data_IF_860160144367
#
_entry.id   IF_860160144367
#
_cell.length_a   1.000
_cell.length_b   1.000
_cell.length_c   1.000
_cell.angle_alpha   90.00
_cell.angle_beta   90.00
_cell.angle_gamma   90.00
#
_symmetry.space_group_name_H-M   'P 1'
#
loop_
_entity.id
_entity.type
_entity.pdbx_description
1 polymer ?
#
# COMPACT_ATOMS: atom_id res chain seq x y z
N UNK A 1 -42.22 25.86 -50.88
CA UNK A 1 -42.62 25.60 -52.28
C UNK A 1 -43.89 25.66 -52.66
N UNK A 2 -44.50 26.43 -53.75
CA UNK A 2 -45.65 26.89 -54.74
C UNK A 2 -46.34 25.66 -54.61
N UNK A 3 -47.26 26.21 -53.79
CA UNK A 3 -48.48 25.34 -54.10
C UNK A 3 -49.63 25.08 -55.61
N UNK A 4 -49.04 23.91 -55.77
CA UNK A 4 -50.28 23.34 -57.20
C UNK A 4 -51.47 23.17 -56.80
N UNK A 5 -52.13 23.24 -57.68
CA UNK A 5 -53.72 23.18 -57.64
C UNK A 5 -54.01 21.81 -56.66
N UNK A 6 -54.42 21.84 -56.08
CA UNK A 6 -55.46 20.87 -55.29
C UNK A 6 -54.55 19.48 -54.29
N UNK A 7 -53.91 19.05 -54.83
CA UNK A 7 -53.07 18.10 -54.35
C UNK A 7 -52.27 18.63 -53.35
N UNK A 8 -52.56 17.87 -52.04
CA UNK A 8 -51.45 17.70 -50.97
C UNK A 8 -50.27 16.57 -51.20
N UNK A 9 -49.13 17.71 -51.14
CA UNK A 9 -47.32 16.67 -51.16
C UNK A 9 -47.96 15.78 -49.69
N UNK A 10 -47.63 14.77 -50.10
CA UNK A 10 -47.90 13.54 -48.94
C UNK A 10 -46.43 13.47 -48.61
N UNK A 11 -45.47 13.57 -47.93
CA UNK A 11 -44.23 13.09 -47.52
C UNK A 11 -44.27 12.32 -46.72
N UNK A 12 -43.97 10.55 -47.08
CA UNK A 12 -43.80 10.02 -45.99
C UNK A 12 -42.40 9.90 -45.30
N UNK A 13 -42.21 9.65 -44.06
CA UNK A 13 -41.20 9.57 -43.65
C UNK A 13 -41.07 8.22 -42.56
N UNK A 14 -39.62 8.08 -43.04
CA UNK A 14 -38.95 6.61 -42.27
C UNK A 14 -39.36 6.90 -41.01
N UNK A 15 -39.80 5.40 -40.44
CA UNK A 15 -40.28 5.21 -38.90
C UNK A 15 -38.91 4.59 -38.35
N UNK A 16 -38.00 5.28 -37.39
CA UNK A 16 -36.94 4.56 -36.63
C UNK A 16 -37.17 3.97 -35.51
N UNK A 17 -36.61 2.88 -35.44
CA UNK A 17 -36.41 2.06 -34.10
C UNK A 17 -35.97 2.83 -33.37
N UNK A 18 -36.27 2.44 -31.85
CA UNK A 18 -36.06 2.92 -30.70
C UNK A 18 -34.52 3.05 -30.54
N UNK A 19 -33.74 3.79 -29.43
CA UNK A 19 -32.82 4.36 -29.05
C UNK A 19 -32.88 4.00 -27.68
N UNK A 20 -31.56 2.90 -27.29
CA UNK A 20 -31.25 2.37 -26.04
C UNK A 20 -29.94 2.57 -25.32
N UNK A 21 -29.65 3.04 -24.38
CA UNK A 21 -28.42 3.35 -24.01
C UNK A 21 -27.95 3.81 -22.60
N UNK A 22 -26.92 2.89 -22.29
CA UNK A 22 -26.57 2.88 -20.56
C UNK A 22 -25.66 4.48 -20.71
N UNK A 23 -26.17 4.94 -19.35
CA UNK A 23 -25.45 6.19 -19.13
C UNK A 23 -24.53 5.83 -17.80
N UNK A 24 -25.02 5.27 -16.96
CA UNK A 24 -24.66 4.26 -15.89
C UNK A 24 -24.77 2.87 -15.25
N UNK A 25 -24.12 1.80 -15.09
CA UNK A 25 -22.79 2.08 -15.71
C UNK A 25 -23.03 1.82 -17.04
N UNK A 26 -22.26 2.04 -17.90
CA UNK A 26 -21.73 1.71 -19.36
C UNK A 26 -20.52 0.64 -19.56
N UNK A 27 -20.35 -0.05 -18.74
CA UNK A 27 -19.08 -1.06 -18.68
C UNK A 27 -19.57 -2.11 -18.09
N UNK A 28 -18.55 -3.39 -18.00
CA UNK A 28 -18.85 -4.47 -16.92
C UNK A 28 -18.39 -3.63 -15.21
N UNK A 29 -19.08 -4.37 -14.32
CA UNK A 29 -18.75 -4.21 -13.24
C UNK A 29 -18.62 -5.87 -12.36
N UNK A 30 -18.43 -4.58 -11.39
CA UNK A 30 -18.25 -5.59 -10.12
C UNK A 30 -19.26 -5.79 -9.12
N UNK A 31 -20.12 -6.48 -8.20
CA UNK A 31 -20.89 -6.16 -7.10
C UNK A 31 -20.58 -7.06 -6.20
N UNK A 32 -20.87 -7.03 -4.64
CA UNK A 32 -21.53 -7.76 -3.59
C UNK A 32 -22.05 -8.77 -3.79
N UNK A 33 -22.00 -10.26 -3.67
CA UNK A 33 -23.72 -10.90 -3.04
C UNK A 33 -24.43 -10.56 -2.50
N UNK A 34 -25.24 -10.71 -3.11
CA UNK A 34 -26.88 -9.82 -2.87
C UNK A 34 -27.10 -8.18 -2.98
N UNK A 35 -25.90 -7.83 -3.58
CA UNK A 35 -25.57 -6.62 -4.01
C UNK A 35 -26.92 -5.93 -4.63
N UNK A 36 -26.49 -4.10 -5.32
CA UNK A 36 -27.35 -3.64 -5.77
C UNK A 36 -26.84 -3.00 -7.08
N UNK A 37 -27.15 -3.04 -8.59
CA UNK A 37 -26.99 -2.32 -9.23
C UNK A 37 -27.72 -1.09 -9.82
N UNK A 38 -27.15 0.26 -9.50
CA UNK A 38 -27.85 1.12 -9.39
C UNK A 38 -27.45 1.39 -11.16
N UNK A 39 -28.38 1.91 -12.00
CA UNK A 39 -28.85 1.77 -13.57
C UNK A 39 -29.23 3.12 -13.67
N UNK A 40 -29.11 3.84 -14.82
CA UNK A 40 -29.75 4.84 -15.28
C UNK A 40 -29.23 4.41 -17.50
N UNK A 41 -30.64 4.41 -17.42
CA UNK A 41 -30.69 4.96 -19.05
C UNK A 41 -31.23 6.12 -19.70
N UNK A 42 -30.76 6.31 -20.99
CA UNK A 42 -31.44 7.30 -22.26
C UNK A 42 -32.18 6.31 -22.84
N UNK A 43 -33.91 6.68 -23.17
CA UNK A 43 -34.15 5.95 -24.53
C UNK A 43 -34.69 7.16 -24.93
N UNK A 44 -35.16 6.65 -26.36
CA UNK A 44 -35.63 7.77 -27.48
C UNK A 44 -36.24 7.24 -28.22
N UNK A 45 -37.33 7.82 -28.91
CA UNK A 45 -38.11 7.19 -30.64
C UNK A 45 -38.39 8.59 -30.96
N UNK A 46 -38.69 8.69 -32.43
CA UNK A 46 -39.31 9.57 -32.98
C UNK A 46 -41.01 9.88 -32.96
N UNK A 47 -41.35 8.64 -32.94
CA UNK A 47 -43.17 9.07 -33.04
C UNK A 47 -43.47 8.36 -31.29
N UNK A 48 -42.50 7.56 -30.05
CA UNK A 48 -43.34 7.43 -28.67
C UNK A 48 -42.60 5.70 -28.56
N UNK A 49 -42.55 6.03 -27.24
CA UNK A 49 -41.99 4.67 -26.55
C UNK A 49 -43.65 4.18 -25.99
N UNK A 50 -43.27 2.56 -26.19
CA UNK A 50 -44.28 1.63 -25.48
C UNK A 50 -44.00 1.07 -24.25
N UNK A 51 -42.85 0.77 -24.52
CA UNK A 51 -42.20 0.05 -23.14
C UNK A 51 -40.61 0.05 -22.65
N UNK A 52 -39.95 0.00 -21.94
CA UNK A 52 -38.65 -0.62 -21.96
C UNK A 52 -38.44 -1.46 -20.72
N UNK A 53 -37.74 -2.85 -20.88
CA UNK A 53 -37.37 -3.33 -19.95
C UNK A 53 -35.70 -3.97 -19.55
N UNK A 54 -35.58 -4.07 -18.58
CA UNK A 54 -34.31 -4.27 -18.36
C UNK A 54 -34.06 -5.56 -17.98
N UNK A 55 -33.02 -6.21 -18.37
CA UNK A 55 -32.88 -7.84 -18.13
C UNK A 55 -31.65 -8.48 -17.77
N UNK A 56 -31.37 -9.16 -16.65
CA UNK A 56 -30.90 -9.55 -15.78
C UNK A 56 -30.71 -11.00 -15.77
N UNK A 57 -29.59 -11.76 -15.92
CA UNK A 57 -29.17 -13.31 -15.80
C UNK A 57 -27.97 -13.99 -15.70
N UNK A 58 -27.35 -15.34 -15.82
CA UNK A 58 -26.41 -15.93 -15.84
C UNK A 58 -25.56 -15.89 -17.55
N UNK A 59 -24.79 -15.81 -17.35
CA UNK A 59 -23.94 -15.72 -18.93
C UNK A 59 -24.34 -17.11 -19.62
N UNK A 60 -25.09 -17.48 -20.58
CA UNK A 60 -25.44 -18.64 -21.30
C UNK A 60 -27.08 -18.92 -20.87
N UNK A 61 -27.36 -18.45 -19.93
CA UNK A 61 -29.12 -19.05 -19.74
C UNK A 61 -30.18 -17.90 -20.71
N UNK A 62 -31.33 -18.29 -20.72
CA UNK A 62 -32.08 -17.25 -20.44
C UNK A 62 -32.49 -16.31 -19.77
N UNK A 63 -32.79 -14.83 -19.95
CA UNK A 63 -32.55 -13.63 -18.82
C UNK A 63 -34.06 -13.38 -18.94
N UNK A 64 -34.35 -13.42 -17.19
CA UNK A 64 -35.40 -12.86 -16.83
C UNK A 64 -35.60 -11.30 -16.80
N UNK A 65 -36.70 -10.69 -17.36
CA UNK A 65 -37.19 -9.34 -17.01
C UNK A 65 -36.53 -8.96 -15.62
N UNK A 66 -36.02 -8.29 -15.15
CA UNK A 66 -35.35 -7.89 -13.46
C UNK A 66 -36.31 -6.61 -13.34
N UNK A 67 -36.31 -5.57 -14.74
CA UNK A 67 -37.38 -5.05 -14.23
C UNK A 67 -38.10 -3.86 -15.68
N UNK A 68 -39.51 -3.57 -15.18
CA UNK A 68 -40.69 -3.08 -16.70
C UNK A 68 -40.68 -1.48 -16.08
N UNK A 69 -39.92 -0.60 -16.82
CA UNK A 69 -40.39 0.67 -16.72
C UNK A 69 -41.62 0.64 -17.39
N UNK A 70 -42.68 1.42 -16.14
CA UNK A 70 -44.37 1.46 -16.76
C UNK A 70 -44.22 3.06 -17.17
N UNK A 71 -43.30 4.00 -16.83
CA UNK A 71 -43.45 5.54 -16.98
C UNK A 71 -42.73 5.61 -17.91
N UNK A 72 -42.87 4.91 -19.12
CA UNK A 72 -42.39 5.70 -20.57
C UNK A 72 -43.17 5.96 -21.74
N UNK A 73 -44.72 5.39 -21.61
CA UNK A 73 -45.28 5.21 -22.06
C UNK A 73 -45.41 6.59 -23.15
N UNK A 74 -45.42 6.93 -24.31
CA UNK A 74 -46.27 7.63 -25.07
C UNK A 74 -45.14 8.91 -25.40
N UNK A 75 -44.14 8.16 -24.33
CA UNK A 75 -42.18 9.34 -24.86
C UNK A 75 -41.85 9.73 -25.16
N UNK A 76 -41.35 10.05 -26.16
CA UNK A 76 -40.03 10.68 -27.32
C UNK A 76 -39.20 10.64 -26.72
N UNK A 77 -38.62 10.70 -25.25
CA UNK A 77 -37.18 10.61 -24.78
C UNK A 77 -37.29 10.68 -23.72
N UNK A 78 -37.04 9.65 -22.95
CA UNK A 78 -36.63 9.48 -21.12
C UNK A 78 -35.57 9.28 -20.41
N UNK A 79 -35.08 9.85 -19.67
CA UNK A 79 -33.79 9.36 -18.59
C UNK A 79 -34.52 7.98 -17.67
N UNK A 80 -33.86 7.50 -17.29
CA UNK A 80 -34.47 6.36 -16.23
C UNK A 80 -33.16 5.63 -15.32
N UNK A 81 -33.77 5.68 -13.93
CA UNK A 81 -32.98 5.27 -12.91
C UNK A 81 -33.54 4.20 -12.10
N UNK A 82 -32.84 3.26 -11.91
CA UNK A 82 -33.30 2.64 -10.90
C UNK A 82 -32.04 1.84 -10.31
N UNK A 83 -32.39 1.59 -9.35
CA UNK A 83 -31.55 0.34 -8.73
C UNK A 83 -32.12 -1.06 -8.97
N UNK A 84 -31.08 -2.38 -9.14
CA UNK A 84 -31.70 -3.34 -9.21
C UNK A 84 -31.16 -4.44 -8.18
N UNK A 85 -31.68 -5.21 -7.34
CA UNK A 85 -31.04 -6.29 -6.78
C UNK A 85 -30.69 -7.40 -7.57
N UNK A 86 -29.67 -8.03 -7.61
CA UNK A 86 -28.83 -8.98 -7.94
C UNK A 86 -29.59 -9.89 -7.18
N UNK A 87 -29.65 -10.03 -5.77
CA UNK A 87 -30.31 -11.31 -4.92
C UNK A 87 -29.07 -12.17 -4.36
N UNK A 88 -29.46 -12.84 -3.24
CA UNK A 88 -28.63 -13.32 -2.18
C UNK A 88 -28.18 -14.86 -3.04
N UNK A 89 -29.18 -15.20 -4.03
CA UNK A 89 -28.56 -16.60 -4.60
C UNK A 89 -27.44 -16.90 -5.73
N UNK A 90 -26.84 -15.90 -6.16
CA UNK A 90 -25.27 -15.95 -7.13
C UNK A 90 -24.13 -15.95 -5.69
N UNK A 91 -23.45 -16.75 -6.32
CA UNK A 91 -21.78 -16.77 -5.61
C UNK A 91 -20.75 -16.00 -6.35
N UNK A 92 -19.72 -16.27 -5.49
CA UNK A 92 -18.34 -15.46 -5.26
C UNK A 92 -18.20 -16.06 -6.75
N UNK A 93 -17.83 -15.51 -7.87
CA UNK A 93 -17.45 -15.49 -9.25
C UNK A 93 -18.31 -15.89 -10.27
N UNK A 94 -19.51 -15.81 -9.76
CA UNK A 94 -20.76 -15.65 -10.70
C UNK A 94 -20.52 -14.77 -11.50
N UNK A 95 -20.43 -14.94 -13.01
CA UNK A 95 -20.97 -13.66 -13.61
C UNK A 95 -21.98 -13.42 -14.64
N UNK A 96 -23.07 -12.39 -14.21
CA UNK A 96 -24.30 -12.12 -14.89
C UNK A 96 -23.78 -10.82 -16.29
N UNK A 97 -25.14 -11.61 -17.11
CA UNK A 97 -25.07 -10.55 -17.94
C UNK A 97 -26.17 -9.90 -17.85
N UNK A 98 -26.19 -8.57 -18.35
CA UNK A 98 -27.62 -7.04 -18.01
C UNK A 98 -27.12 -6.64 -19.55
N UNK A 99 -28.72 -5.93 -19.81
CA UNK A 99 -28.59 -5.03 -21.00
C UNK A 99 -30.34 -4.81 -20.67
N UNK A 100 -30.75 -3.60 -21.54
CA UNK A 100 -32.06 -2.93 -21.55
C UNK A 100 -32.66 -3.18 -23.02
N UNK A 101 -34.03 -3.37 -23.15
CA UNK A 101 -34.99 -3.39 -24.45
C UNK A 101 -35.33 -2.33 -24.50
N UNK A 102 -35.75 -1.68 -25.83
CA UNK A 102 -36.80 -0.90 -25.83
C UNK A 102 -37.56 -0.84 -26.63
N UNK A 103 -38.92 -0.65 -26.52
CA UNK A 103 -39.85 -0.79 -28.06
C UNK A 103 -40.88 -0.10 -28.16
N UNK A 104 -41.00 0.54 -29.27
CA UNK A 104 -42.16 1.83 -29.83
C UNK A 104 -43.41 1.44 -30.06
N UNK A 105 -44.05 2.30 -29.60
CA UNK A 105 -45.79 2.30 -30.24
C UNK A 105 -45.89 2.33 -31.71
N UNK A 106 -45.48 1.79 -32.44
CA UNK A 106 -45.63 1.28 -33.71
C UNK A 106 -46.65 0.52 -34.15
N UNK A 107 -47.72 0.82 -35.03
CA UNK A 107 -48.68 -0.61 -35.31
C UNK A 107 -49.48 0.33 -36.05
N UNK A 108 -49.16 -0.72 -37.19
CA UNK A 108 -49.49 -0.33 -38.84
C UNK A 108 -50.56 -1.52 -39.45
N UNK A 109 -51.15 -1.95 -38.17
CA UNK A 109 -52.04 -3.60 -38.45
C UNK A 109 -50.76 -4.65 -39.13
N UNK A 110 -51.71 -4.85 -40.59
CA UNK A 110 -50.67 -6.28 -41.60
C UNK A 110 -49.66 -5.14 -42.29
N UNK A 111 -49.44 -4.11 -42.18
CA UNK A 111 -47.91 -3.41 -42.71
C UNK A 111 -46.85 -3.16 -41.59
N UNK A 112 -47.03 -3.65 -40.41
CA UNK A 112 -45.64 -3.68 -39.51
C UNK A 112 -46.35 -3.40 -37.74
N UNK A 113 -45.55 -4.45 -37.27
CA UNK A 113 -46.03 -4.12 -36.02
C UNK A 113 -44.86 -3.02 -34.89
N UNK A 114 -44.49 -3.46 -33.56
CA UNK A 114 -43.61 -2.54 -32.98
C UNK A 114 -42.45 -2.79 -33.08
N UNK A 115 -41.29 -1.66 -33.49
CA UNK A 115 -39.85 -2.27 -32.99
C UNK A 115 -39.58 -1.97 -31.78
N UNK A 116 -38.13 -2.85 -32.14
CA UNK A 116 -37.44 -3.32 -30.57
C UNK A 116 -36.33 -2.94 -31.14
N UNK A 117 -35.69 -2.40 -30.00
CA UNK A 117 -33.96 -2.23 -29.69
C UNK A 117 -33.35 -2.59 -28.66
N UNK A 118 -32.30 -3.87 -28.95
CA UNK A 118 -31.32 -4.05 -27.62
C UNK A 118 -30.30 -2.93 -27.42
N UNK A 119 -29.92 -2.91 -26.11
CA UNK A 119 -28.44 -1.89 -25.49
C UNK A 119 -27.50 -2.97 -26.02
N UNK A 120 -26.14 -1.97 -25.81
CA UNK A 120 -24.48 -2.85 -25.45
C UNK A 120 -25.30 -4.08 -24.36
N UNK A 121 -24.64 -5.26 -24.03
CA UNK A 121 -24.31 -5.85 -23.02
C UNK A 121 -23.36 -6.00 -21.97
N UNK A 122 -23.59 -5.86 -21.45
CA UNK A 122 -22.59 -5.81 -20.17
C UNK A 122 -22.50 -7.08 -18.88
N UNK A 123 -21.35 -7.59 -18.18
CA UNK A 123 -21.04 -8.30 -17.19
C UNK A 123 -20.98 -7.81 -15.92
N UNK A 124 -21.53 -8.12 -14.67
CA UNK A 124 -21.63 -8.26 -13.82
C UNK A 124 -20.66 -9.28 -12.99
N UNK A 125 -19.69 -9.63 -12.51
CA UNK A 125 -18.69 -10.35 -11.53
C UNK A 125 -19.50 -10.08 -10.34
N UNK A 126 -20.06 -11.22 -9.89
CA UNK A 126 -20.86 -11.48 -8.10
C UNK A 126 -19.15 -11.61 -7.15
N UNK A 127 -19.11 -10.76 -6.59
CA UNK A 127 -17.32 -11.42 -5.68
C UNK A 127 -18.50 -10.97 -4.51
N UNK A 128 -17.62 -11.79 -3.39
CA UNK A 128 -17.53 -11.68 -1.93
C UNK A 128 -16.33 -10.38 -1.64
N UNK A 129 -17.01 -9.24 -0.99
CA UNK A 129 -16.69 -7.59 -0.51
C UNK A 129 -16.20 -8.10 0.33
N UNK A 130 -15.75 -8.78 1.62
CA UNK A 130 -15.49 -9.20 2.42
C UNK A 130 -13.66 -9.96 2.03
N UNK A 131 -14.29 -10.79 1.44
CA UNK A 131 -12.83 -11.77 0.90
C UNK A 131 -12.22 -11.07 -0.22
N UNK A 132 -12.39 -9.68 -0.94
CA UNK A 132 -11.83 -8.78 -2.06
C UNK A 132 -11.32 -8.25 -0.83
N UNK A 133 -11.65 -7.45 0.20
CA UNK A 133 -11.16 -6.98 1.38
C UNK A 133 -10.23 -7.52 2.25
N UNK A 134 -10.52 -8.76 2.35
CA UNK A 134 -9.52 -9.51 2.72
C UNK A 134 -7.95 -9.96 2.01
N UNK A 135 -8.31 -10.43 0.52
CA UNK A 135 -7.07 -10.83 0.14
C UNK A 135 -6.32 -9.18 -0.55
N UNK A 136 -7.40 -8.17 -0.93
CA UNK A 136 -6.66 -7.00 -0.07
C UNK A 136 -5.60 -6.82 0.66
N UNK A 137 -6.23 -6.95 2.07
CA UNK A 137 -5.60 -6.86 2.97
C UNK A 137 -3.85 -7.42 3.28
N UNK A 138 -4.28 -9.10 2.97
CA UNK A 138 -3.05 -9.51 2.99
C UNK A 138 -1.68 -9.06 1.89
N UNK A 139 -2.62 -8.93 0.78
CA UNK A 139 -1.53 -8.04 -0.13
C UNK A 139 -0.83 -6.93 0.26
N UNK A 140 -1.44 -6.05 0.97
CA UNK A 140 -0.75 -4.54 1.66
C UNK A 140 0.35 -5.66 3.11
N UNK A 141 -0.35 -6.45 3.62
CA UNK A 141 0.60 -6.94 4.60
C UNK A 141 1.76 -8.17 3.96
N UNK A 142 1.72 -8.60 2.99
CA UNK A 142 2.98 -9.17 2.31
C UNK A 142 3.97 -8.19 1.59
N UNK A 143 3.95 -6.93 1.13
CA UNK A 143 4.27 -6.03 0.55
C UNK A 143 5.10 -4.98 1.45
N UNK A 144 4.36 -5.17 3.06
CA UNK A 144 4.40 -4.53 4.15
C UNK A 144 5.76 -5.18 4.91
N UNK A 145 5.44 -6.41 4.70
CA UNK A 145 6.62 -7.43 5.34
C UNK A 145 7.72 -8.11 4.55
N UNK A 146 7.89 -7.70 3.06
CA UNK A 146 8.91 -7.53 2.16
C UNK A 146 9.73 -6.33 2.40
N UNK A 147 9.00 -5.16 2.31
CA UNK A 147 9.56 -3.84 2.47
C UNK A 147 10.76 -3.69 3.99
N UNK A 148 9.75 -4.79 4.85
CA UNK A 148 10.56 -4.65 6.25
C UNK A 148 11.97 -5.32 6.31
N UNK A 149 11.49 -6.87 5.80
CA UNK A 149 12.59 -7.37 5.02
C UNK A 149 13.89 -6.40 4.65
N UNK A 150 13.74 -6.37 3.60
CA UNK A 150 14.77 -5.15 2.68
C UNK A 150 15.19 -4.31 3.64
N UNK A 151 14.62 -3.36 4.78
CA UNK A 151 14.92 -2.14 5.21
C UNK A 151 15.94 -3.04 6.05
N UNK A 152 15.55 -3.98 6.66
CA UNK A 152 16.82 -4.79 8.37
C UNK A 152 17.92 -5.22 7.12
N UNK A 153 17.40 -5.86 6.25
CA UNK A 153 18.71 -5.73 5.52
C UNK A 153 20.02 -4.78 5.22
N UNK A 154 19.29 -3.75 4.79
CA UNK A 154 20.29 -2.85 4.29
C UNK A 154 20.51 -1.97 5.74
N UNK A 155 20.21 -1.67 6.84
CA UNK A 155 20.20 -1.34 8.58
C UNK A 155 21.43 -2.40 8.34
N UNK A 156 20.98 -3.62 8.95
CA UNK A 156 22.39 -4.38 8.60
C UNK A 156 23.94 -3.88 8.12
N UNK A 157 23.39 -3.97 6.30
CA UNK A 157 24.68 -3.16 6.02
C UNK A 157 25.38 -1.78 5.98
N UNK A 158 24.34 -1.04 6.94
CA UNK A 158 24.54 0.25 7.21
C UNK A 158 25.74 0.02 8.61
N UNK A 159 25.24 -1.13 9.83
CA UNK A 159 26.38 -1.32 10.59
C UNK A 159 27.59 -1.82 10.27
N UNK A 160 27.22 -2.28 9.12
CA UNK A 160 28.55 -3.16 8.98
C UNK A 160 29.93 -1.95 8.46
N UNK A 161 29.35 -1.17 7.51
CA UNK A 161 29.76 -0.24 7.14
C UNK A 161 30.15 0.79 7.97
N UNK A 162 30.24 1.42 9.26
CA UNK A 162 30.18 1.60 10.21
C UNK A 162 31.20 1.38 11.00
N UNK A 163 31.02 -0.49 11.11
CA UNK A 163 32.17 -0.98 11.75
C UNK A 163 33.50 -0.91 11.14
N UNK A 164 33.18 -0.95 9.69
CA UNK A 164 34.27 -0.84 9.01
C UNK A 164 35.13 0.36 9.31
N UNK A 165 34.45 1.41 9.12
CA UNK A 165 34.97 3.03 9.62
C UNK A 165 35.90 2.93 10.40
N UNK A 166 34.94 2.56 11.69
CA UNK A 166 35.26 2.67 13.46
C UNK A 166 36.48 1.95 13.74
N UNK A 167 35.68 0.75 13.71
CA UNK A 167 36.19 -0.50 14.96
C UNK A 167 37.33 -1.03 14.51
N UNK A 168 37.46 -1.39 13.01
CA UNK A 168 38.33 -2.40 12.27
C UNK A 168 39.89 -1.95 12.02
N UNK A 169 40.96 -2.64 12.42
CA UNK A 169 42.10 -2.04 12.88
C UNK A 169 43.04 -1.91 11.55
N UNK A 170 42.49 -2.64 10.56
CA UNK A 170 43.87 -2.80 9.43
C UNK A 170 42.94 -2.83 8.44
N UNK A 171 43.64 -2.73 7.02
CA UNK A 171 43.23 -2.85 5.72
C UNK A 171 42.34 -3.86 5.04
N UNK A 172 43.26 -5.26 5.69
CA UNK A 172 42.64 -6.30 5.26
C UNK A 172 41.72 -6.67 6.05
N UNK A 173 40.80 -6.58 6.88
CA UNK A 173 39.70 -6.71 7.85
C UNK A 173 38.60 -5.85 6.88
N UNK A 174 39.43 -4.26 6.75
CA UNK A 174 38.37 -3.20 6.11
C UNK A 174 37.82 -4.00 5.05
N UNK A 175 38.81 -4.59 4.40
CA UNK A 175 38.51 -4.99 2.91
C UNK A 175 37.26 -6.34 2.78
N UNK A 176 37.94 -7.43 4.01
CA UNK A 176 37.34 -8.33 3.95
C UNK A 176 35.47 -7.70 4.02
N UNK A 177 35.64 -6.87 5.14
CA UNK A 177 33.92 -6.32 5.57
C UNK A 177 33.65 -6.11 4.38
N UNK A 178 34.06 -4.93 3.71
CA UNK A 178 33.28 -4.28 2.13
C UNK A 178 33.13 -5.05 1.62
N UNK A 179 33.76 -6.40 1.02
CA UNK A 179 33.25 -7.64 0.22
C UNK A 179 32.08 -8.23 0.53
N UNK A 180 31.90 -8.30 2.10
CA UNK A 180 30.58 -8.40 2.17
C UNK A 180 29.78 -7.33 2.34
N UNK A 181 29.80 -6.31 2.37
CA UNK A 181 29.03 -5.42 2.26
C UNK A 181 28.52 -5.18 0.81
N UNK A 182 29.73 -5.57 -0.25
CA UNK A 182 29.27 -5.36 -1.57
C UNK A 182 28.11 -6.66 -1.91
N UNK A 183 28.74 -7.47 -1.57
CA UNK A 183 27.67 -8.42 -1.82
C UNK A 183 26.20 -8.59 -1.04
N UNK A 184 25.63 -7.80 0.01
CA UNK A 184 24.46 -7.43 1.00
C UNK A 184 24.02 -6.35 0.37
N UNK A 185 24.58 -5.38 -0.13
CA UNK A 185 24.14 -4.25 -0.97
C UNK A 185 23.15 -4.80 -2.42
N UNK A 186 24.40 -5.71 -3.40
CA UNK A 186 24.03 -6.63 -4.04
C UNK A 186 22.35 -7.30 -4.13
N UNK A 187 22.33 -8.13 -3.38
CA UNK A 187 21.36 -9.01 -2.59
C UNK A 187 20.08 -7.62 -2.62
N UNK A 188 20.46 -6.64 -1.67
CA UNK A 188 19.39 -5.98 -1.37
C UNK A 188 18.65 -5.12 -2.53
N UNK A 189 19.98 -4.87 -3.49
CA UNK A 189 19.26 -4.19 -4.60
C UNK A 189 18.71 -5.38 -5.91
N UNK A 190 18.67 -6.36 -5.93
CA UNK A 190 17.83 -7.70 -6.16
C UNK A 190 16.48 -7.76 -5.48
N UNK A 191 16.25 -7.52 -4.60
CA UNK A 191 15.26 -7.81 -3.59
C UNK A 191 14.39 -6.51 -3.10
N UNK A 192 14.81 -5.43 -4.07
CA UNK A 192 13.96 -4.40 -4.20
C UNK A 192 13.45 -4.73 -5.59
N UNK A 193 14.46 -5.14 -6.71
CA UNK A 193 13.89 -5.01 -8.34
C UNK A 193 12.58 -6.39 -7.84
N UNK A 194 13.00 -7.44 -7.35
CA UNK A 194 12.15 -8.54 -6.99
C UNK A 194 10.99 -8.06 -6.99
N UNK A 195 10.84 -7.14 -5.71
CA UNK A 195 9.56 -6.80 -5.49
C UNK A 195 9.09 -5.61 -6.63
N UNK A 196 9.63 -5.21 -6.76
CA UNK A 196 9.21 -4.13 -8.28
C UNK A 196 8.71 -5.20 -10.11
N UNK A 197 9.23 -6.13 -9.68
CA UNK A 197 8.99 -7.30 -11.05
C UNK A 197 8.11 -8.13 -10.85
N UNK A 198 7.81 -8.67 -9.53
CA UNK A 198 7.17 -10.04 -8.92
C UNK A 198 5.58 -9.73 -8.12
N UNK A 199 5.84 -8.28 -7.21
CA UNK A 199 4.76 -8.48 -6.30
C UNK A 199 3.77 -7.80 -7.16
N UNK A 200 2.74 -8.15 -7.05
CA UNK A 200 1.09 -8.16 -7.77
C UNK A 200 0.62 -6.85 -7.11
N UNK A 201 1.26 -5.58 -7.89
CA UNK A 201 0.84 -4.00 -7.26
C UNK A 201 -1.16 -3.72 -7.64
N UNK A 202 -1.30 -3.57 -6.69
CA UNK A 202 -3.15 -2.61 -7.52
C UNK A 202 -3.04 -1.49 -7.87
N UNK A 203 -3.93 -1.16 -8.77
CA UNK A 203 -3.80 0.32 -9.19
C UNK A 203 -3.63 1.62 -8.20
N UNK A 204 -3.37 1.45 -7.32
CA UNK A 204 -3.77 2.26 -5.54
C UNK A 204 -1.97 2.22 -5.12
N UNK A 205 -1.45 0.80 -5.54
CA UNK A 205 0.42 1.13 -5.02
C UNK A 205 0.99 1.49 -6.29
N UNK A 206 0.57 1.62 -7.13
CA UNK A 206 1.84 2.18 -8.58
C UNK A 206 2.71 3.06 -8.48
N UNK A 207 2.41 3.91 -7.45
CA UNK A 207 3.55 5.12 -7.07
C UNK A 207 4.67 4.48 -5.92
N UNK A 208 4.18 3.42 -5.17
CA UNK A 208 4.81 2.51 -4.61
C UNK A 208 5.76 1.77 -5.48
N UNK A 209 5.09 1.05 -6.29
CA UNK A 209 6.30 0.45 -7.81
C UNK A 209 7.08 1.49 -8.18
N UNK A 210 6.48 2.36 -8.35
CA UNK A 210 7.63 3.37 -9.33
C UNK A 210 8.78 3.72 -8.17
N UNK A 211 8.08 4.01 -7.17
CA UNK A 211 9.64 4.85 -6.23
C UNK A 211 10.70 3.69 -5.58
N UNK A 212 9.88 2.02 -5.71
CA UNK A 212 11.22 1.28 -5.42
C UNK A 212 11.98 0.86 -6.90
N UNK A 213 11.24 1.06 -7.67
CA UNK A 213 11.82 0.86 -9.57
C UNK A 213 13.32 2.02 -8.84
N UNK A 214 12.76 3.51 -9.19
CA UNK A 214 13.92 4.07 -8.70
C UNK A 214 14.63 4.12 -7.80
N UNK A 215 13.97 3.83 -6.60
CA UNK A 215 15.49 3.57 -5.57
C UNK A 215 16.49 1.91 -5.64
N UNK A 216 16.04 0.76 -6.22
CA UNK A 216 16.58 -0.17 -6.96
C UNK A 216 17.50 0.28 -8.38
N UNK A 217 17.11 1.26 -8.90
CA UNK A 217 18.35 1.29 -10.06
C UNK A 217 19.26 2.52 -9.96
N UNK A 218 18.51 3.67 -8.65
CA UNK A 218 19.58 4.69 -8.54
C UNK A 218 20.13 4.62 -7.14
N UNK A 219 20.02 4.56 -6.18
CA UNK A 219 19.85 4.47 -4.67
C UNK A 219 21.58 3.49 -4.51
N UNK A 220 20.42 2.04 -4.53
CA UNK A 220 20.57 0.29 -4.45
C UNK A 220 21.97 0.41 -5.35
N UNK A 221 21.78 0.64 -6.30
CA UNK A 221 23.05 0.57 -7.44
C UNK A 221 24.57 1.58 -7.02
N UNK A 222 24.11 2.54 -6.77
CA UNK A 222 25.01 3.65 -6.27
C UNK A 222 25.54 2.53 -5.15
N UNK A 223 24.61 2.35 -3.76
CA UNK A 223 25.46 1.81 -2.15
C UNK A 223 26.60 0.29 -3.11
N UNK A 224 26.10 0.37 -3.81
CA UNK A 224 26.64 -1.15 -4.51
C UNK A 224 28.22 -0.88 -4.97
N UNK A 225 28.28 0.66 -6.16
CA UNK A 225 29.23 1.15 -6.73
C UNK A 225 30.42 1.68 -5.05
N UNK A 226 29.63 2.09 -4.23
CA UNK A 226 30.78 2.45 -3.61
C UNK A 226 31.30 1.84 -2.33
N UNK A 227 30.46 0.61 -2.03
CA UNK A 227 30.85 -0.51 -1.16
C UNK A 227 32.04 -1.07 -2.06
N UNK A 228 31.99 -1.17 -3.59
CA UNK A 228 33.51 -1.51 -3.99
C UNK A 228 34.36 -0.59 -3.98
N UNK A 229 34.00 0.54 -3.49
CA UNK A 229 35.41 1.93 -3.55
C UNK A 229 35.93 1.58 -1.95
N UNK A 230 34.80 0.82 -0.65
CA UNK A 230 35.76 0.57 0.06
C UNK A 230 36.56 -0.29 -0.28
N UNK A 231 35.88 -1.74 -0.58
CA UNK A 231 35.91 -2.88 -0.97
C UNK A 231 38.00 -2.46 -1.58
N UNK A 232 37.81 -2.47 -2.31
CA UNK A 232 39.14 -1.33 -3.03
C UNK A 232 40.16 -0.41 -2.87
N UNK A 233 40.36 0.23 -1.72
CA UNK A 233 41.04 1.35 -0.53
C UNK A 233 42.55 0.66 -0.45
N UNK A 234 43.07 1.26 -1.25
CA UNK A 234 44.53 0.78 -1.22
C UNK A 234 45.19 1.30 -0.02
N UNK A 235 44.93 2.22 0.85
CA UNK A 235 45.66 2.48 2.19
C UNK A 235 44.16 3.04 3.21
N UNK A 236 44.95 2.96 4.34
CA UNK A 236 43.60 3.62 5.37
C UNK A 236 42.95 4.94 5.49
N UNK A 237 43.89 5.53 4.90
CA UNK A 237 43.88 7.05 4.81
C UNK A 237 42.60 7.41 4.00
N UNK A 238 41.64 6.56 3.29
CA UNK A 238 40.82 7.01 2.64
C UNK A 238 39.65 6.28 2.80
N UNK A 239 39.49 5.26 4.17
CA UNK A 239 38.71 4.47 5.06
C UNK A 239 37.23 5.60 5.06
N UNK A 240 37.80 6.80 6.05
CA UNK A 240 36.91 7.05 6.75
C UNK A 240 35.56 8.29 5.61
N UNK A 241 36.45 8.90 4.67
CA UNK A 241 35.73 9.40 3.63
C UNK A 241 34.81 8.42 2.75
N UNK A 242 35.47 7.33 2.37
CA UNK A 242 34.62 6.46 1.63
C UNK A 242 33.64 5.31 2.21
N UNK A 243 33.80 5.46 3.40
CA UNK A 243 32.64 4.69 4.58
C UNK A 243 31.69 5.99 4.15
N UNK A 244 31.74 7.26 5.11
CA UNK A 244 30.91 8.15 5.02
C UNK A 244 30.06 8.20 4.06
N UNK A 245 30.32 8.25 2.82
CA UNK A 245 29.95 8.56 1.50
C UNK A 245 28.92 7.11 1.08
N UNK A 246 29.51 5.99 1.47
CA UNK A 246 28.33 4.91 1.17
C UNK A 246 27.39 4.86 2.03
N UNK A 247 27.73 5.37 3.70
CA UNK A 247 26.99 5.70 4.56
C UNK A 247 25.75 5.73 4.25
N UNK A 248 26.02 7.33 4.21
CA UNK A 248 25.38 8.70 3.36
C UNK A 248 24.12 8.14 2.33
N UNK A 249 24.50 7.40 1.50
CA UNK A 249 23.60 6.76 0.48
C UNK A 249 22.78 5.54 1.19
N UNK A 250 23.61 5.01 2.04
CA UNK A 250 22.63 3.82 2.73
C UNK A 250 21.69 4.43 3.59
N UNK A 251 21.47 5.86 4.12
CA UNK A 251 20.82 6.12 5.10
C UNK A 251 19.76 6.55 4.28
N UNK A 252 19.86 7.51 3.04
CA UNK A 252 19.04 7.42 1.76
C UNK A 252 18.48 6.32 1.52
N UNK A 253 18.49 4.92 1.35
CA UNK A 253 18.01 4.24 1.29
C UNK A 253 16.77 3.53 1.94
N UNK A 254 17.34 3.44 3.35
CA UNK A 254 16.47 3.49 4.44
C UNK A 254 15.45 4.46 5.13
N UNK A 255 15.84 5.47 4.61
CA UNK A 255 14.70 6.40 5.05
C UNK A 255 13.55 6.55 3.50
N UNK A 256 13.76 5.94 1.75
CA UNK A 256 13.21 5.93 1.14
C UNK A 256 12.30 4.87 1.60
N UNK A 257 12.92 3.87 2.10
CA UNK A 257 11.78 2.87 2.58
C UNK A 257 11.25 2.77 3.40
N UNK A 258 11.48 3.16 5.03
CA UNK A 258 11.31 3.62 5.40
C UNK A 258 9.57 4.32 5.68
N UNK A 259 9.83 5.46 4.31
CA UNK A 259 8.43 6.55 4.25
C UNK A 259 7.39 5.80 3.39
N UNK A 260 8.12 4.27 2.72
CA UNK A 260 6.70 3.72 1.56
C UNK A 260 6.48 2.94 2.67
N UNK A 261 7.08 2.41 3.78
CA UNK A 261 6.40 1.51 4.48
C UNK A 261 5.25 2.88 5.90
N UNK A 262 5.86 3.80 5.70
CA UNK A 262 4.84 4.48 6.54
C UNK A 262 3.33 5.01 5.47
N UNK A 263 3.83 5.34 4.27
CA UNK A 263 2.13 5.59 3.28
C UNK A 263 1.60 4.35 3.31
N UNK A 264 2.31 3.02 3.17
CA UNK A 264 1.20 1.62 3.11
C UNK A 264 -0.52 2.12 3.25
N UNK A 265 -0.05 2.06 4.95
CA UNK A 265 -1.72 2.42 5.37
C UNK A 265 -2.96 3.20 5.01
N UNK A 266 -2.34 4.52 4.16
CA UNK A 266 -3.27 5.45 3.54
C UNK A 266 -3.83 4.78 2.65
N UNK A 267 -2.82 4.03 1.68
CA UNK A 267 -3.67 3.60 0.30
C UNK A 267 -4.79 2.39 0.26
N UNK A 268 -4.38 2.05 1.75
CA UNK A 268 -5.07 1.22 1.91
C UNK A 268 -6.71 1.56 2.15
N UNK A 269 -6.78 3.19 2.59
CA UNK A 269 -8.14 3.85 2.53
C UNK A 269 -8.95 4.54 1.70
N UNK A 270 -7.71 4.66 0.34
CA UNK A 270 -8.51 5.62 -1.06
C UNK A 270 -9.81 4.99 -0.88
N UNK A 271 -10.43 3.81 -0.49
CA UNK A 271 -11.59 3.54 -1.10
C UNK A 271 -12.51 3.71 0.07
N UNK A 272 -12.58 3.87 1.34
CA UNK A 272 -13.00 4.18 2.56
C UNK A 272 -13.17 6.13 2.55
N UNK A 273 -12.22 6.56 2.36
CA UNK A 273 -11.71 8.30 2.40
C UNK A 273 -12.62 9.23 1.35
N UNK A 274 -14.17 8.55 1.25
CA UNK A 274 -14.64 9.96 0.26
C UNK A 274 -15.71 10.49 1.67
N UNK A 275 -15.18 10.26 2.74
CA UNK A 275 -16.22 10.95 4.10
C UNK A 275 -15.14 11.20 5.35
N UNK A 276 -14.10 11.71 5.51
CA UNK A 276 -13.60 12.39 6.29
C UNK A 276 -12.63 13.22 5.71
N UNK A 277 -12.75 14.66 5.33
CA UNK A 277 -12.00 15.94 5.14
C UNK A 277 -12.76 16.69 5.91
N UNK A 278 -12.13 17.09 7.28
CA UNK A 278 -11.78 18.89 7.72
C UNK A 278 -10.69 18.05 9.24
N UNK A 279 -9.93 18.50 9.25
CA UNK A 279 -9.72 19.53 9.55
C UNK A 279 -9.93 20.25 11.34
N UNK A 280 -9.43 20.30 12.49
CA UNK A 280 -7.81 20.54 12.61
C UNK A 280 -7.83 20.53 14.01
N UNK A 281 -7.96 19.32 14.75
CA UNK A 281 -7.68 19.67 15.85
C UNK A 281 -6.96 18.18 16.65
N UNK A 282 -6.41 17.65 16.99
CA UNK A 282 -5.46 16.34 17.68
C UNK A 282 -6.70 16.05 19.00
N UNK A 283 -7.36 15.00 18.99
CA UNK A 283 -8.04 14.33 20.07
C UNK A 283 -7.37 13.96 21.23
N UNK A 284 -8.12 14.17 22.25
CA UNK A 284 -7.32 14.02 23.53
C UNK A 284 -6.78 13.00 24.01
N UNK A 285 -7.49 11.77 23.16
CA UNK A 285 -6.90 10.15 23.51
C UNK A 285 -5.56 10.67 21.69
N UNK A 286 -5.30 10.79 21.14
CA UNK A 286 -4.05 10.83 20.28
C UNK A 286 -2.94 11.72 20.78
N UNK A 287 -3.56 12.73 21.75
CA UNK A 287 -2.56 13.49 22.55
C UNK A 287 -1.61 12.41 23.76
N UNK A 288 -2.63 11.94 24.71
CA UNK A 288 -2.66 10.88 25.37
C UNK A 288 -1.29 9.84 25.17
N UNK A 289 -1.45 9.17 23.86
CA UNK A 289 -0.76 7.92 23.51
C UNK A 289 0.32 8.32 22.99
N UNK A 290 0.58 9.91 22.68
CA UNK A 290 1.93 10.44 22.02
C UNK A 290 2.69 10.72 23.30
N UNK A 291 1.74 11.45 23.98
CA UNK A 291 2.79 11.56 25.36
C UNK A 291 3.65 10.62 25.92
N UNK A 292 2.35 9.42 26.07
CA UNK A 292 2.88 7.97 26.57
C UNK A 292 4.22 7.26 25.65
N UNK A 293 3.93 7.72 24.28
CA UNK A 293 4.86 7.23 23.44
C UNK A 293 6.30 8.14 24.01
N UNK A 294 6.24 9.68 23.64
CA UNK A 294 7.18 10.00 24.48
C UNK A 294 8.59 9.53 25.92
N UNK A 295 7.23 9.02 26.59
CA UNK A 295 7.86 8.61 27.97
C UNK A 295 8.28 7.36 27.84
N UNK A 296 7.82 6.56 27.33
CA UNK A 296 8.24 5.24 27.28
C UNK A 296 10.11 5.55 25.92
N UNK A 297 9.53 6.12 25.41
CA UNK A 297 11.09 6.89 24.64
C UNK A 297 12.15 7.10 25.11
N UNK A 298 11.75 8.18 26.02
CA UNK A 298 12.62 8.75 27.19
C UNK A 298 13.55 7.31 27.82
N UNK A 299 12.94 6.74 28.18
CA UNK A 299 13.29 5.58 29.38
C UNK A 299 13.87 4.22 28.69
N UNK A 300 13.74 4.12 26.98
CA UNK A 300 13.98 3.59 26.13
C UNK A 300 15.67 3.58 26.24
N UNK A 301 15.67 5.34 26.19
CA UNK A 301 17.03 5.68 25.35
C UNK A 301 17.70 6.03 27.04
N UNK A 302 17.73 5.80 28.07
CA UNK A 302 18.43 5.81 29.05
C UNK A 302 19.16 3.99 29.51
N UNK A 303 17.82 3.01 29.49
CA UNK A 303 18.23 1.79 29.11
C UNK A 303 18.66 1.65 28.26
N UNK A 304 18.87 2.11 26.94
CA UNK A 304 19.84 1.50 26.05
C UNK A 304 21.26 2.05 26.39
N UNK A 305 21.45 3.13 27.25
CA UNK A 305 22.66 3.89 27.63
C UNK A 305 23.54 2.40 28.49
N UNK A 306 22.77 2.25 29.31
CA UNK A 306 23.39 1.00 30.36
C UNK A 306 23.85 -0.31 29.12
N UNK A 307 22.78 -0.41 28.70
CA UNK A 307 22.85 -1.57 27.86
C UNK A 307 24.16 -1.83 26.82
N UNK A 308 24.43 -0.31 26.24
CA UNK A 308 25.68 -0.53 25.38
C UNK A 308 26.89 -0.24 26.59
N UNK A 309 26.81 0.64 27.39
CA UNK A 309 28.21 0.74 28.73
C UNK A 309 28.22 -1.32 28.94
N UNK A 310 27.24 -1.84 29.17
CA UNK A 310 27.30 -3.51 29.29
C UNK A 310 27.78 -4.02 28.42
N UNK A 311 27.25 -4.35 27.17
CA UNK A 311 28.11 -4.29 26.10
C UNK A 311 29.62 -4.06 25.67
N UNK A 312 29.72 -2.91 25.94
CA UNK A 312 31.32 -2.55 25.47
C UNK A 312 32.21 -3.02 26.83
N UNK A 313 31.75 -3.65 27.67
CA UNK A 313 32.63 -4.72 28.86
C UNK A 313 32.36 -5.78 28.01
N UNK A 314 31.80 -6.56 27.13
CA UNK A 314 32.26 -7.75 26.74
C UNK A 314 32.98 -7.24 24.97
N UNK A 315 32.93 -5.88 24.20
CA UNK A 315 33.86 -5.84 23.50
C UNK A 315 35.39 -5.90 23.79
N UNK A 316 35.63 -5.74 24.80
CA UNK A 316 36.98 -5.84 25.42
C UNK A 316 37.69 -7.23 25.30
N UNK A 317 37.27 -8.32 25.38
CA UNK A 317 37.29 -9.51 25.18
C UNK A 317 37.08 -10.32 24.35
N UNK A 318 38.21 -11.12 23.69
CA UNK A 318 37.67 -12.21 22.20
C UNK A 318 36.23 -12.66 22.78
N UNK A 319 35.63 -13.35 21.84
CA UNK A 319 34.19 -14.16 22.00
C UNK A 319 34.39 -15.60 22.83
N UNK A 320 35.90 -15.86 22.27
CA UNK A 320 36.03 -17.38 22.53
C UNK A 320 36.45 -17.50 23.92
N UNK A 321 37.12 -16.38 24.72
CA UNK A 321 37.73 -16.45 26.09
C UNK A 321 36.48 -15.67 27.03
N UNK A 322 34.98 -15.64 26.79
CA UNK A 322 33.87 -15.15 27.66
C UNK A 322 33.76 -16.40 28.74
N UNK A 323 33.48 -15.15 29.87
CA UNK A 323 33.55 -16.04 31.20
C UNK A 323 31.61 -17.17 31.20
N UNK A 324 31.94 -16.97 32.11
CA UNK A 324 30.52 -17.60 32.77
C UNK A 324 29.72 -16.62 32.96
N UNK A 325 30.11 -15.34 33.60
CA UNK A 325 29.43 -14.09 33.96
C UNK A 325 29.21 -13.16 32.72
N UNK A 326 30.16 -13.32 31.96
CA UNK A 326 29.74 -12.61 30.23
C UNK A 326 29.17 -13.40 29.45
N UNK A 327 28.67 -14.81 29.39
CA UNK A 327 27.67 -14.86 29.06
C UNK A 327 26.56 -14.69 29.76
N UNK A 328 26.21 -14.91 31.33
CA UNK A 328 25.19 -14.23 31.71
C UNK A 328 24.87 -12.73 31.04
N UNK A 329 25.88 -11.94 31.05
CA UNK A 329 25.64 -10.85 30.98
C UNK A 329 25.34 -10.72 29.45
N UNK A 330 25.42 -11.63 28.77
CA UNK A 330 25.63 -11.08 27.37
C UNK A 330 23.85 -11.47 27.53
N UNK A 331 23.63 -12.97 27.95
CA UNK A 331 21.82 -12.83 27.99
C UNK A 331 20.91 -12.24 28.37
N UNK A 332 20.85 -11.85 29.11
CA UNK A 332 20.40 -10.10 30.25
C UNK A 332 20.45 -9.55 28.98
N UNK A 333 21.40 -8.89 28.25
CA UNK A 333 21.13 -8.08 27.22
C UNK A 333 20.43 -8.81 26.53
N UNK A 334 20.14 -9.56 25.73
CA UNK A 334 19.56 -9.99 25.28
C UNK A 334 17.94 -10.12 25.42
N UNK A 335 17.92 -10.27 26.55
CA UNK A 335 16.89 -9.79 26.91
C UNK A 335 16.00 -8.78 27.18
N UNK A 336 16.92 -7.87 27.51
CA UNK A 336 16.13 -6.01 27.32
C UNK A 336 16.21 -6.26 26.21
N UNK A 337 16.91 -6.38 25.06
CA UNK A 337 16.35 -5.96 23.95
C UNK A 337 15.19 -6.56 23.51
N UNK A 338 14.68 -8.21 24.33
CA UNK A 338 13.70 -8.65 23.09
C UNK A 338 12.35 -7.93 23.99
N UNK A 339 12.54 -7.14 25.34
CA UNK A 339 11.25 -6.58 26.18
C UNK A 339 11.04 -5.47 25.08
N UNK A 340 11.88 -4.97 24.96
CA UNK A 340 11.94 -3.74 23.78
C UNK A 340 11.02 -3.92 22.28
N UNK A 341 11.85 -4.94 22.15
CA UNK A 341 11.59 -4.95 20.74
C UNK A 341 9.70 -5.53 20.59
N UNK A 342 9.67 -6.32 21.69
CA UNK A 342 8.22 -6.26 21.37
C UNK A 342 6.93 -5.39 22.05
N UNK A 343 7.25 -4.63 23.20
CA UNK A 343 7.05 -3.31 23.31
C UNK A 343 6.79 -2.24 21.95
N UNK A 344 8.17 -1.89 21.00
CA UNK A 344 8.00 -1.34 20.12
C UNK A 344 6.85 -1.77 18.93
N UNK A 345 7.07 -3.20 18.76
CA UNK A 345 5.95 -3.99 17.68
C UNK A 345 5.17 -3.68 18.02
N UNK A 346 4.44 -3.67 19.34
CA UNK A 346 3.12 -3.50 20.00
C UNK A 346 2.73 -1.73 20.00
N UNK A 347 3.56 -0.63 20.22
CA UNK A 347 3.28 0.51 19.66
C UNK A 347 3.31 0.57 18.21
N UNK A 348 4.23 -0.01 17.57
CA UNK A 348 3.87 0.32 16.00
C UNK A 348 2.92 -0.48 15.69
N UNK A 349 2.27 -1.53 15.80
CA UNK A 349 0.88 -2.12 15.61
C UNK A 349 -0.02 -0.89 15.95
N UNK A 350 -0.37 -0.41 17.25
CA UNK A 350 -1.19 0.12 17.92
C UNK A 350 -0.77 1.99 17.26
N UNK A 351 -0.04 2.40 16.84
CA UNK A 351 0.08 3.54 15.85
C UNK A 351 -0.58 3.30 14.50
N UNK A 352 -0.06 1.87 13.88
CA UNK A 352 -0.51 1.98 12.28
C UNK A 352 -1.88 1.68 12.76
N UNK A 353 -2.15 1.15 13.49
CA UNK A 353 -4.26 1.34 13.43
C UNK A 353 -4.73 3.08 13.48
N UNK A 354 -4.19 3.57 14.37
CA UNK A 354 -4.64 5.21 14.39
C UNK A 354 -4.22 5.69 13.31
N UNK A 355 -2.97 5.52 12.48
CA UNK A 355 -2.86 5.92 11.44
C UNK A 355 -4.13 5.43 10.49
N UNK A 356 -4.71 4.33 10.15
CA UNK A 356 -6.13 4.00 9.64
C UNK A 356 -7.21 4.85 10.28
N UNK A 357 -7.05 5.35 11.46
CA UNK A 357 -8.08 6.56 12.06
C UNK A 357 -7.91 7.67 11.92
N UNK A 358 -7.08 8.49 11.19
CA UNK A 358 -7.13 9.81 10.55
C UNK A 358 -5.74 10.25 11.88
N UNK A 359 -5.05 9.80 12.69
CA UNK A 359 -4.49 10.49 13.71
C UNK A 359 -3.14 10.47 13.97
N UNK A 360 -2.54 9.38 12.83
CA UNK A 360 -0.80 9.63 12.96
C UNK A 360 -0.16 9.67 11.89
N UNK A 361 0.51 10.95 11.80
CA UNK A 361 1.38 11.42 10.75
C UNK A 361 2.23 10.06 10.07
N UNK A 362 2.48 9.62 8.69
CA UNK A 362 3.55 9.16 7.92
C UNK A 362 5.01 9.21 8.46
N UNK A 363 5.38 10.29 8.97
CA UNK A 363 6.47 10.43 9.84
C UNK A 363 6.81 9.75 10.64
N UNK A 364 6.01 10.28 11.77
CA UNK A 364 6.13 9.33 13.29
C UNK A 364 6.08 7.45 12.66
N UNK A 365 5.83 7.20 12.20
CA UNK A 365 5.41 5.92 11.71
C UNK A 365 7.26 5.08 11.00
N UNK A 366 7.35 6.45 10.48
CA UNK A 366 8.95 6.29 9.82
C UNK A 366 9.82 6.41 10.62
N UNK A 367 9.62 7.19 11.84
CA UNK A 367 10.71 7.03 13.37
C UNK A 367 10.38 6.39 13.82
N UNK A 368 9.54 5.75 14.32
CA UNK A 368 9.07 5.04 14.92
C UNK A 368 9.48 3.14 14.53
N UNK A 369 9.20 3.24 13.07
CA UNK A 369 10.09 1.86 12.80
C UNK A 369 11.64 1.41 12.45
N UNK A 370 12.09 3.05 12.55
CA UNK A 370 13.53 2.88 12.46
C UNK A 370 13.59 2.42 14.02
N UNK A 371 13.99 3.11 15.00
CA UNK A 371 13.93 2.69 16.40
C UNK A 371 13.52 1.03 16.44
N UNK A 372 12.72 0.54 15.86
CA UNK A 372 12.06 -0.81 16.58
C UNK A 372 13.05 -1.55 15.95
N UNK A 373 13.40 -1.15 14.37
CA UNK A 373 14.10 -1.83 13.79
C UNK A 373 15.92 -1.91 14.71
N UNK A 374 16.28 -0.93 14.62
CA UNK A 374 17.50 -1.51 15.24
C UNK A 374 17.37 -2.15 16.52
N UNK A 375 16.83 -1.71 17.91
CA UNK A 375 16.07 -2.89 18.64
C UNK A 375 16.14 -4.08 18.17
N UNK A 376 15.57 -4.71 17.21
CA UNK A 376 15.35 -5.93 16.57
C UNK A 376 16.97 -6.45 16.04
N UNK A 377 17.91 -5.68 15.31
CA UNK A 377 19.07 -5.92 15.21
C UNK A 377 20.11 -5.98 16.20
N UNK A 378 19.79 -5.25 16.92
CA UNK A 378 20.73 -5.35 18.32
C UNK A 378 20.75 -6.68 19.04
N UNK A 379 19.49 -6.68 19.10
CA UNK A 379 18.94 -8.25 19.67
C UNK A 379 19.93 -9.33 19.04
N UNK A 380 19.93 -9.50 17.51
CA UNK A 380 20.24 -10.43 16.87
C UNK A 380 21.47 -10.58 16.87
N UNK A 381 22.46 -8.95 16.94
CA UNK A 381 23.80 -9.20 17.16
C UNK A 381 24.25 -9.89 18.30
N UNK A 382 23.55 -9.75 19.39
CA UNK A 382 24.01 -10.05 20.38
C UNK A 382 24.22 -11.54 20.73
N UNK A 383 22.88 -12.13 20.20
CA UNK A 383 22.26 -13.27 19.76
C UNK A 383 23.76 -14.45 19.04
N UNK A 384 24.62 -13.45 17.76
CA UNK A 384 25.22 -14.29 17.30
C UNK A 384 26.91 -13.93 17.72
N UNK A 385 26.73 -12.99 19.34
CA UNK A 385 28.13 -13.00 19.69
C UNK A 385 28.38 -11.71 19.37
N UNK A 386 28.13 -10.87 19.18
CA UNK A 386 28.76 -9.91 17.87
C UNK A 386 28.11 -8.66 18.41
N UNK A 387 29.23 -8.34 19.65
CA UNK A 387 28.72 -7.38 20.48
C UNK A 387 29.29 -6.03 20.26
N UNK A 388 30.61 -5.85 19.03
CA UNK A 388 30.82 -5.02 18.41
C UNK A 388 29.88 -3.70 17.46
N UNK A 389 28.67 -5.02 16.72
CA UNK A 389 28.07 -4.80 16.10
C UNK A 389 26.80 -4.49 17.08
N UNK A 390 26.20 -5.43 17.99
CA UNK A 390 25.61 -4.48 18.54
C UNK A 390 25.79 -2.96 19.45
N UNK A 391 26.50 -2.96 20.19
CA UNK A 391 26.90 -1.53 20.66
C UNK A 391 26.69 -0.96 19.66
N UNK A 392 27.53 -0.89 18.02
CA UNK A 392 27.02 0.47 17.34
C UNK A 392 25.19 0.23 16.65
N UNK A 393 24.72 -0.59 17.00
CA UNK A 393 23.55 -0.72 16.67
C UNK A 393 22.58 0.02 17.60
N UNK A 394 23.09 -0.54 18.55
CA UNK A 394 22.50 0.60 20.27
C UNK A 394 22.53 2.14 20.47
N UNK A 395 23.84 2.88 20.00
CA UNK A 395 24.04 3.85 19.50
C UNK A 395 23.15 4.93 18.89
N UNK A 396 23.01 3.88 17.11
CA UNK A 396 21.91 4.28 16.32
C UNK A 396 20.53 4.48 16.96
N UNK A 397 20.12 3.50 17.42
CA UNK A 397 18.49 3.23 18.66
C UNK A 397 18.46 4.34 19.19
N UNK A 398 19.44 4.48 19.67
CA UNK A 398 19.38 6.34 20.69
C UNK A 398 19.27 7.06 20.17
N UNK A 399 19.86 7.34 18.87
CA UNK A 399 20.03 8.92 18.20
C UNK A 399 18.62 8.98 17.58
N UNK A 400 18.15 7.58 16.70
CA UNK A 400 16.51 8.07 16.61
C UNK A 400 15.20 7.69 17.34
N UNK A 401 15.87 7.24 18.40
CA UNK A 401 14.64 7.34 19.68
C UNK A 401 14.90 9.28 19.91
N UNK A 402 16.35 9.68 20.09
CA UNK A 402 15.94 11.00 20.33
C UNK A 402 15.06 12.25 19.64
N UNK A 403 15.59 11.77 18.31
CA UNK A 403 15.07 12.25 17.23
C UNK A 403 13.42 12.43 17.09
N UNK A 404 13.29 11.29 17.38
CA UNK A 404 11.32 10.77 17.41
C UNK A 404 10.76 11.45 18.88
N UNK A 405 11.55 11.58 19.80
CA UNK A 405 10.93 12.31 21.53
C UNK A 405 10.72 13.52 20.63
N UNK A 406 12.02 14.39 19.99
CA UNK A 406 12.25 15.91 20.03
C UNK A 406 10.86 16.23 18.93
N UNK A 407 10.49 15.31 17.80
CA UNK A 407 9.39 15.38 17.10
C UNK A 407 8.21 15.18 17.36
N UNK A 408 7.74 14.17 18.51
CA UNK A 408 6.90 14.23 19.15
C UNK A 408 6.40 15.31 19.95
N UNK A 409 7.64 15.84 20.89
CA UNK A 409 7.84 17.37 21.48
C UNK A 409 6.86 18.38 20.71
N UNK A 410 7.41 18.58 19.50
CA UNK A 410 6.85 19.48 18.58
C UNK A 410 5.12 18.79 17.99
N UNK A 411 5.06 17.96 17.77
CA UNK A 411 3.50 17.59 17.59
C UNK A 411 2.50 17.64 19.04
N UNK A 412 3.10 17.91 19.83
CA UNK A 412 2.08 18.69 21.28
C UNK A 412 2.03 19.59 21.56
N UNK A 413 3.17 20.50 21.17
CA UNK A 413 2.83 21.47 21.25
C UNK A 413 2.00 22.16 20.56
N UNK A 414 1.45 22.18 19.23
CA UNK A 414 0.51 22.16 18.35
C UNK A 414 -0.75 21.14 18.18
#
# INVERSE_FOLDING_TARGET
>A
GQTLDGLYLIKAILDTAPKVQFLHPNRDVSVPIGGKLDTRLRVSDDYGLAAVKFFLGPEGQPRPTAHAFGDVRDKKKKDLQRTIDIGGQYRDGDVLIYYAVATDGRNLGPLGGPQTTESARFKILVQDAAKVAAEKAKRYDQLRAKLLAILRAQETQRVDTEIAAKKLPDLVQVRSAAKRIVAGQQAIKTDILDVVDHFPFEPEMMTIQQALALLGNNEAAMAITQARVVAGLARMAGRTEACTALAGTQDKIIQSIQTLLAILPSLYKAEKAKTSAAGDDMPPEAREKLSALKASLEQFIEDQRKIIEASERLTKRPVDNFTTEDEKLLKDLELAQDKWEKFLNEKFADFSKMAQQDFSKPSMLKELISVKTDVTMAKDALKKKATEIATAIEDNGIENAKTLTANIEKWLQH
#
